data_IF_130865768993
#
_entry.id   IF_130865768993
#
_cell.length_a   1.000
_cell.length_b   1.000
_cell.length_c   1.000
_cell.angle_alpha   90.00
_cell.angle_beta   90.00
_cell.angle_gamma   90.00
#
_symmetry.space_group_name_H-M   'P 1'
#
loop_
_entity.id
_entity.type
_entity.pdbx_description
1 polymer ?
#
# COMPACT_ATOMS: atom_id res chain seq x y z
N UNK A 1 12.45 -27.07 9.12
CA UNK A 1 11.71 -25.77 8.03
C UNK A 1 10.41 -25.74 8.74
N UNK A 2 9.56 -27.16 8.56
CA UNK A 2 7.80 -26.89 9.11
C UNK A 2 7.61 -25.59 10.79
N UNK A 3 8.47 -25.86 11.80
CA UNK A 3 8.25 -25.38 13.16
C UNK A 3 8.54 -23.88 12.57
N UNK A 4 9.18 -23.12 12.07
CA UNK A 4 9.44 -21.62 11.99
C UNK A 4 8.45 -21.36 11.28
N UNK A 5 7.74 -22.04 9.85
CA UNK A 5 6.12 -21.44 9.23
C UNK A 5 4.91 -21.44 10.48
N UNK A 6 5.31 -22.60 11.18
CA UNK A 6 3.97 -22.82 12.31
C UNK A 6 4.17 -21.71 13.44
N UNK A 7 5.76 -21.44 13.48
CA UNK A 7 5.67 -19.98 14.71
C UNK A 7 4.83 -18.60 13.73
N UNK A 8 5.34 -18.66 12.76
CA UNK A 8 4.90 -17.36 11.73
C UNK A 8 3.50 -17.53 11.92
N UNK A 9 3.16 -18.38 11.26
CA UNK A 9 1.58 -18.76 11.19
C UNK A 9 1.18 -18.47 12.43
N UNK A 10 1.30 -18.66 13.58
CA UNK A 10 0.41 -18.97 15.02
C UNK A 10 0.58 -17.90 15.79
N UNK A 11 2.05 -16.84 15.47
CA UNK A 11 2.68 -15.99 15.79
C UNK A 11 2.00 -14.45 15.47
N UNK A 12 2.03 -14.51 13.93
CA UNK A 12 1.43 -13.16 13.42
C UNK A 12 0.77 -13.66 12.21
N UNK A 13 0.54 -14.18 11.53
CA UNK A 13 -0.52 -14.34 10.02
C UNK A 13 -1.82 -14.90 10.42
N UNK A 14 -2.17 -15.32 11.73
CA UNK A 14 -3.60 -16.03 11.92
C UNK A 14 -4.21 -14.89 12.95
N UNK A 15 -3.15 -14.08 13.80
CA UNK A 15 -3.61 -12.83 14.16
C UNK A 15 -4.05 -11.96 13.81
N UNK A 16 -3.41 -11.51 12.89
CA UNK A 16 -3.81 -10.52 11.41
C UNK A 16 -4.62 -10.56 11.14
N UNK A 17 -4.71 -11.88 10.41
CA UNK A 17 -6.34 -12.19 9.76
C UNK A 17 -7.34 -12.15 10.50
N UNK A 18 -7.77 -12.32 11.63
CA UNK A 18 -8.40 -11.92 12.47
C UNK A 18 -8.83 -10.83 12.61
N UNK A 19 -7.69 -9.88 12.73
CA UNK A 19 -8.14 -8.84 13.25
C UNK A 19 -8.62 -7.71 11.77
N UNK A 20 -8.31 -8.20 10.47
CA UNK A 20 -8.16 -8.01 9.16
C UNK A 20 -10.27 -8.51 9.05
N UNK A 21 -10.51 -9.56 9.52
CA UNK A 21 -11.75 -9.94 9.19
C UNK A 21 -13.07 -9.52 10.57
N UNK A 22 -12.09 -8.96 11.63
CA UNK A 22 -13.13 -8.29 12.56
C UNK A 22 -13.51 -6.72 11.96
N UNK A 23 -12.40 -6.31 11.03
CA UNK A 23 -12.57 -4.72 10.59
C UNK A 23 -11.71 -4.20 11.30
N UNK A 24 -11.04 -4.68 12.08
CA UNK A 24 -10.17 -3.92 13.31
C UNK A 24 -9.55 -2.81 12.66
N UNK A 25 -9.02 -2.78 11.69
CA UNK A 25 -7.91 -1.68 10.66
C UNK A 25 -9.32 -0.68 9.50
N UNK A 26 -10.36 -1.26 9.48
CA UNK A 26 -11.75 -0.36 9.12
C UNK A 26 -12.58 0.75 10.05
N UNK A 27 -11.62 0.71 11.27
CA UNK A 27 -12.23 1.52 12.68
C UNK A 27 -11.27 2.27 13.33
N UNK A 28 -10.13 2.03 12.24
CA UNK A 28 -8.80 3.17 12.61
C UNK A 28 -8.91 4.25 11.22
N UNK A 29 -8.31 5.23 11.44
CA UNK A 29 -8.15 6.13 10.41
C UNK A 29 -6.52 6.15 10.17
N UNK A 30 -6.36 6.25 9.03
CA UNK A 30 -4.73 6.89 8.31
C UNK A 30 -5.07 8.20 8.90
N UNK A 31 -4.00 8.68 9.51
CA UNK A 31 -4.07 10.18 9.72
C UNK A 31 -2.62 11.03 9.07
N UNK A 32 -1.49 10.18 8.79
CA UNK A 32 -0.56 10.83 7.89
C UNK A 32 -1.14 11.08 6.47
N UNK A 33 -0.68 12.35 5.92
CA UNK A 33 -0.86 12.17 4.45
C UNK A 33 0.06 11.10 4.23
N UNK A 34 -0.60 11.03 2.89
CA UNK A 34 -0.06 9.08 1.98
C UNK A 34 -0.46 9.24 1.06
N UNK A 35 0.73 8.96 0.38
CA UNK A 35 0.84 8.89 -1.52
C UNK A 35 1.36 7.44 -1.37
N UNK A 36 0.32 6.57 -1.93
CA UNK A 36 0.92 5.28 -2.38
C UNK A 36 0.96 5.27 -4.08
N UNK A 37 1.70 4.61 -3.89
CA UNK A 37 2.52 4.61 -5.58
C UNK A 37 2.67 3.31 -6.03
N UNK A 38 2.33 2.98 -7.34
CA UNK A 38 1.90 1.57 -7.99
C UNK A 38 2.80 1.83 -8.99
N UNK A 39 3.23 0.45 -9.76
CA UNK A 39 3.69 0.32 -10.98
C UNK A 39 2.48 -0.08 -12.01
N UNK A 40 2.72 0.93 -12.98
CA UNK A 40 1.51 0.71 -14.48
C UNK A 40 1.44 -0.58 -14.89
N UNK A 41 2.73 -1.50 -14.58
CA UNK A 41 2.54 -3.05 -15.05
C UNK A 41 2.32 -3.86 -14.02
N UNK A 42 2.13 -3.45 -13.19
CA UNK A 42 1.38 -4.13 -11.42
C UNK A 42 0.60 -5.05 -12.05
N UNK A 43 0.23 -6.46 -12.61
CA UNK A 43 -0.75 -7.09 -13.18
C UNK A 43 -1.66 -7.10 -11.62
N UNK A 44 -1.16 -7.67 -10.39
CA UNK A 44 -2.30 -7.70 -9.09
C UNK A 44 -2.62 -6.62 -8.89
N UNK A 45 -1.90 -5.31 -8.95
CA UNK A 45 -2.22 -4.24 -8.86
C UNK A 45 -2.44 -2.83 -9.76
N UNK A 46 -3.47 -3.21 -10.48
CA UNK A 46 -3.63 -2.44 -11.65
C UNK A 46 -4.85 -1.45 -11.50
N UNK A 47 -3.90 -0.26 -11.92
CA UNK A 47 -4.76 1.18 -11.36
C UNK A 47 -6.20 0.83 -11.30
N UNK A 48 -6.91 0.30 -12.74
CA UNK A 48 -8.37 0.39 -12.21
C UNK A 48 -8.47 -0.35 -11.01
N UNK A 49 -8.09 -2.09 -10.76
CA UNK A 49 -8.07 -2.49 -9.46
C UNK A 49 -7.82 -1.90 -8.32
N UNK A 50 -7.02 -0.99 -8.37
CA UNK A 50 -6.09 -0.24 -7.10
C UNK A 50 -7.20 0.79 -6.91
N UNK A 51 -7.33 1.86 -7.71
CA UNK A 51 -8.67 2.95 -7.77
C UNK A 51 -10.06 2.08 -7.08
N UNK A 52 -10.39 0.83 -7.87
CA UNK A 52 -11.65 0.45 -7.43
C UNK A 52 -12.06 0.26 -6.08
N UNK A 53 -10.72 -0.35 -5.23
CA UNK A 53 -10.52 -0.94 -3.98
C UNK A 53 -10.34 0.18 -2.99
N UNK A 54 -10.25 1.01 -3.54
CA UNK A 54 -9.25 2.68 -3.00
C UNK A 54 -10.69 3.72 -2.60
N UNK A 55 -11.84 3.60 -3.86
CA UNK A 55 -12.62 4.27 -3.75
C UNK A 55 -13.62 4.69 -2.84
N UNK A 56 -13.63 4.44 -1.36
CA UNK A 56 -14.24 4.95 -0.56
C UNK A 56 -13.06 5.44 0.67
N UNK A 57 -11.63 5.49 0.12
CA UNK A 57 -10.53 5.77 1.43
C UNK A 57 -10.87 6.96 2.43
N UNK A 58 -11.74 8.15 2.10
CA UNK A 58 -12.24 9.30 2.58
C UNK A 58 -12.57 8.38 4.11
N UNK A 59 -13.64 7.80 4.17
CA UNK A 59 -13.68 6.65 4.88
C UNK A 59 -12.36 6.53 6.20
N UNK A 60 -11.66 6.09 5.87
CA UNK A 60 -10.63 5.32 6.45
C UNK A 60 -9.30 6.75 6.75
N UNK A 61 -9.39 7.55 5.73
CA UNK A 61 -8.05 8.12 5.60
C UNK A 61 -8.57 9.63 4.82
N UNK A 62 -7.96 10.63 5.75
CA UNK A 62 -7.72 12.35 6.07
C UNK A 62 -7.12 12.55 4.34
N UNK A 63 -6.46 12.42 4.52
CA UNK A 63 -4.89 12.72 3.10
C UNK A 63 -4.90 11.29 2.46
N UNK A 64 -4.75 11.55 1.26
CA UNK A 64 -5.01 10.13 0.77
C UNK A 64 -4.65 10.44 -1.00
N UNK A 65 -3.75 10.08 -1.91
CA UNK A 65 -3.42 10.20 -3.17
C UNK A 65 -2.49 9.20 -3.65
N UNK A 66 -3.30 8.87 -4.81
CA UNK A 66 -2.33 7.81 -5.67
C UNK A 66 -1.54 7.91 -6.54
N UNK A 67 -0.69 7.89 -6.78
CA UNK A 67 0.54 7.92 -8.14
C UNK A 67 0.49 6.56 -8.66
N UNK A 68 1.25 6.53 -9.97
CA UNK A 68 1.70 5.09 -10.69
C UNK A 68 2.41 5.50 -11.72
N UNK A 69 3.35 5.04 -11.44
CA UNK A 69 4.92 5.05 -12.19
C UNK A 69 5.00 4.03 -13.81
N UNK A 70 5.18 4.59 -14.97
CA UNK A 70 4.74 4.37 -16.23
C UNK A 70 6.81 3.10 -16.21
N UNK A 71 6.44 2.07 -17.22
CA UNK A 71 7.04 0.96 -17.63
C UNK A 71 7.79 0.31 -16.26
N UNK A 72 6.81 0.45 -15.35
CA UNK A 72 7.21 -0.60 -14.05
C UNK A 72 5.95 -1.12 -13.19
N UNK A 73 6.48 -2.33 -12.71
CA UNK A 73 5.58 -3.67 -11.83
C UNK A 73 5.63 -3.08 -10.80
N UNK A 74 5.73 -4.56 -9.88
CA UNK A 74 5.05 -4.85 -8.11
C UNK A 74 6.65 -4.16 -7.99
N UNK A 75 8.01 -4.50 -8.49
CA UNK A 75 9.09 -3.76 -7.38
C UNK A 75 9.37 -2.54 -8.39
N UNK A 76 8.84 -1.46 -7.96
CA UNK A 76 9.03 0.31 -8.89
C UNK A 76 10.34 0.17 -7.82
N UNK A 77 11.20 0.13 -7.20
CA UNK A 77 11.96 0.76 -6.58
C UNK A 77 13.47 0.32 -8.00
N UNK A 78 12.92 -1.40 -8.28
CA UNK A 78 14.24 -1.64 -9.26
C UNK A 78 13.81 -1.54 -10.44
N UNK A 79 12.74 -1.26 -11.37
CA UNK A 79 12.00 -1.02 -12.48
C UNK A 79 12.53 0.49 -12.47
N UNK A 80 12.46 1.30 -11.41
CA UNK A 80 12.28 2.91 -12.23
C UNK A 80 12.30 3.73 -10.88
N UNK A 81 13.88 3.14 -10.16
CA UNK A 81 13.99 4.02 -8.54
C UNK A 81 13.86 5.28 -8.81
N UNK A 82 14.77 5.84 -9.80
CA UNK A 82 14.38 7.60 -10.19
C UNK A 82 13.02 7.98 -9.86
N UNK A 83 12.36 8.11 -10.73
CA UNK A 83 11.31 7.87 -10.16
C UNK A 83 10.24 7.86 -9.18
N UNK A 84 10.54 6.85 -8.66
CA UNK A 84 10.01 6.81 -6.73
C UNK A 84 10.61 7.71 -5.95
N UNK A 85 12.37 8.26 -6.20
CA UNK A 85 13.02 8.92 -5.59
C UNK A 85 12.58 10.76 -5.98
N UNK A 86 11.86 11.01 -7.00
CA UNK A 86 11.52 12.40 -7.12
C UNK A 86 10.08 12.03 -6.38
N UNK A 87 9.18 11.09 -7.28
CA UNK A 87 8.01 11.39 -6.98
C UNK A 87 7.91 11.68 -4.95
N UNK A 88 8.70 11.02 -4.37
CA UNK A 88 9.00 10.94 -2.98
C UNK A 88 9.37 12.25 -2.51
N UNK A 89 10.73 12.88 -2.98
CA UNK A 89 11.26 14.31 -2.99
C UNK A 89 9.72 15.38 -3.06
N UNK A 90 9.32 15.40 -4.32
CA UNK A 90 7.87 16.19 -4.52
C UNK A 90 7.09 15.84 -3.42
N UNK A 91 6.83 14.90 -3.18
CA UNK A 91 5.49 14.98 -1.76
C UNK A 91 5.87 15.02 -0.28
N UNK A 92 7.35 14.97 -0.40
CA UNK A 92 7.43 15.63 1.19
C UNK A 92 7.92 17.19 1.11
N UNK A 93 8.19 18.09 -0.45
CA UNK A 93 8.09 19.22 -0.36
C UNK A 93 6.95 20.29 0.05
N UNK A 94 5.79 19.20 -0.50
CA UNK A 94 4.41 19.74 -0.33
C UNK A 94 3.85 19.40 0.35
N UNK A 95 3.40 18.37 1.83
CA UNK A 95 3.06 17.78 2.32
C UNK A 95 4.25 17.43 3.48
N UNK A 96 5.07 17.92 3.75
CA UNK A 96 5.61 18.13 4.67
C UNK A 96 5.57 19.37 5.73
#
# INVERSE_FOLDING_TARGET
MLQNVRALYRGMVIPEVVRLVRGDYKRMRLQPPTLFVFGRDDRPFSEANVRRISRHHDRCAERFELAFVDDSAHFITDDAPYAVVDLALEWFAHEG
#
